data_IF_903885389925
#
_entry.id   IF_903885389925
#
_cell.length_a   1.000
_cell.length_b   1.000
_cell.length_c   1.000
_cell.angle_alpha   90.00
_cell.angle_beta   90.00
_cell.angle_gamma   90.00
#
_symmetry.space_group_name_H-M   'P 1'
#
loop_
_entity.id
_entity.type
_entity.pdbx_description
1 polymer ?
#
# COMPACT_ATOMS: atom_id res chain seq x y z
N UNK A 1 -3.57 -19.08 1.46
CA UNK A 1 -4.43 -17.97 0.62
C UNK A 1 -3.86 -16.70 0.11
N UNK A 2 -3.30 -17.73 -1.22
CA UNK A 2 -2.69 -16.77 -2.04
C UNK A 2 -3.28 -14.99 -1.85
N UNK A 3 -2.82 -13.77 -1.92
CA UNK A 3 -3.09 -12.86 -1.51
C UNK A 3 -3.07 -12.39 -3.17
N UNK A 4 -3.66 -12.61 -3.82
CA UNK A 4 -3.51 -12.16 -5.16
C UNK A 4 -4.08 -10.57 -5.50
N UNK A 5 -2.99 -9.55 -5.38
CA UNK A 5 -3.74 -7.75 -5.22
C UNK A 5 -4.41 -7.56 -6.27
N UNK A 6 -4.82 -8.42 -7.18
CA UNK A 6 -5.15 -8.14 -9.23
C UNK A 6 -6.71 -9.35 -9.08
N UNK A 7 -6.50 -10.18 -7.78
CA UNK A 7 -8.00 -10.78 -8.09
C UNK A 7 -8.94 -10.05 -8.06
N UNK A 8 -9.79 -11.02 -9.38
CA UNK A 8 -10.99 -10.25 -9.07
C UNK A 8 -11.42 -8.36 -9.49
N UNK A 9 -10.63 -8.08 -10.09
CA UNK A 9 -10.20 -6.69 -11.03
C UNK A 9 -11.37 -6.73 -12.32
N UNK A 10 -12.69 -5.62 -12.16
CA UNK A 10 -13.42 -5.40 -13.09
C UNK A 10 -12.89 -5.55 -14.33
N UNK A 11 -13.64 -6.01 -15.22
CA UNK A 11 -12.98 -6.40 -16.88
C UNK A 11 -12.81 -4.95 -17.43
N UNK A 12 -13.19 -4.16 -17.18
CA UNK A 12 -12.75 -2.60 -17.81
C UNK A 12 -11.44 -2.32 -17.44
N UNK A 13 -11.71 -2.30 -16.08
CA UNK A 13 -9.85 -2.47 -15.22
C UNK A 13 -8.82 -2.78 -15.81
N UNK A 14 -9.11 -4.19 -16.04
CA UNK A 14 -8.13 -5.35 -16.62
C UNK A 14 -7.61 -4.97 -18.14
N UNK A 15 -8.37 -4.00 -18.93
CA UNK A 15 -8.61 -3.69 -20.34
C UNK A 15 -7.94 -2.48 -20.28
N UNK A 16 -7.93 -1.67 -19.06
CA UNK A 16 -6.98 -0.32 -19.41
C UNK A 16 -5.68 -0.59 -18.62
N UNK A 17 -6.07 -1.48 -18.06
CA UNK A 17 -4.24 -2.02 -17.59
C UNK A 17 -3.80 -3.73 -17.07
N UNK A 18 -3.92 -3.97 -18.04
CA UNK A 18 -3.44 -5.64 -18.54
C UNK A 18 -2.26 -5.91 -18.55
N UNK A 19 -1.29 -5.60 -18.04
CA UNK A 19 0.05 -5.59 -17.20
C UNK A 19 -0.15 -6.47 -15.84
N UNK A 20 -1.83 -5.78 -15.24
CA UNK A 20 -2.05 -6.89 -13.81
C UNK A 20 -2.34 -8.06 -14.44
N UNK A 21 -2.76 -8.26 -15.74
CA UNK A 21 -2.93 -9.67 -15.97
C UNK A 21 -1.30 -10.84 -16.20
N UNK A 22 -0.59 -9.83 -16.78
CA UNK A 22 0.55 -10.89 -16.92
C UNK A 22 1.35 -11.37 -16.26
N UNK A 23 0.81 -11.41 -15.42
CA UNK A 23 1.64 -12.54 -14.06
C UNK A 23 2.89 -12.08 -13.41
N UNK A 24 3.28 -10.68 -13.39
CA UNK A 24 4.50 -10.56 -13.70
C UNK A 24 4.72 -9.82 -12.20
N UNK A 25 3.28 -9.28 -11.65
CA UNK A 25 2.90 -8.74 -10.04
C UNK A 25 3.90 -10.02 -9.12
N UNK A 26 4.90 -9.50 -8.53
CA UNK A 26 4.94 -10.65 -7.45
C UNK A 26 4.49 -9.73 -6.56
N UNK A 27 3.49 -10.81 -5.28
CA UNK A 27 3.35 -10.31 -4.44
C UNK A 27 4.54 -10.12 -3.25
N UNK A 28 4.72 -9.21 -2.50
CA UNK A 28 5.51 -8.70 -1.13
C UNK A 28 5.23 -9.99 -0.69
N UNK A 29 6.70 -11.00 -0.07
CA UNK A 29 6.94 -12.02 0.24
C UNK A 29 6.55 -11.39 1.72
N UNK A 30 7.78 -10.59 1.67
CA UNK A 30 7.97 -9.78 3.27
C UNK A 30 6.73 -9.34 4.00
N UNK A 31 5.66 -9.60 3.20
CA UNK A 31 4.28 -8.98 4.13
C UNK A 31 3.26 -9.77 3.49
N UNK A 32 3.47 -10.75 4.28
CA UNK A 32 2.28 -11.26 4.73
C UNK A 32 0.90 -11.11 5.56
N UNK A 33 0.06 -10.88 5.31
CA UNK A 33 -0.93 -10.13 5.41
C UNK A 33 -1.69 -11.49 6.67
N UNK A 34 -1.88 -12.30 6.02
CA UNK A 34 -2.08 -13.43 7.15
C UNK A 34 -1.59 -13.95 8.25
N UNK A 35 0.11 -13.65 7.96
CA UNK A 35 1.19 -13.53 9.34
C UNK A 35 1.88 -12.16 9.37
N UNK A 36 0.88 -11.13 9.48
CA UNK A 36 1.30 -10.21 10.30
C UNK A 36 2.96 -9.73 9.93
N UNK A 37 3.55 -9.38 9.95
CA UNK A 37 4.84 -9.11 10.17
C UNK A 37 5.03 -8.14 11.33
N UNK A 38 4.00 -7.00 11.38
CA UNK A 38 4.16 -5.82 12.23
C UNK A 38 3.22 -6.00 13.79
N UNK A 39 2.62 -7.02 13.47
CA UNK A 39 1.98 -7.59 15.37
C UNK A 39 2.98 -8.22 15.68
N UNK A 40 3.60 -7.77 16.83
CA UNK A 40 4.26 -8.31 18.21
C UNK A 40 4.66 -9.40 18.57
N UNK A 41 3.17 -10.25 18.34
CA UNK A 41 3.04 -11.62 19.13
C UNK A 41 3.85 -12.69 17.85
N UNK A 42 3.85 -12.18 16.76
CA UNK A 42 4.31 -12.98 15.12
C UNK A 42 5.91 -12.33 14.98
N UNK A 43 6.19 -11.55 15.52
CA UNK A 43 7.59 -10.66 14.64
C UNK A 43 8.61 -10.79 15.74
N UNK A 44 8.62 -10.98 17.34
CA UNK A 44 9.05 -10.82 18.42
C UNK A 44 9.39 -9.50 19.05
N UNK A 45 8.52 -8.46 18.07
CA UNK A 45 9.10 -6.94 18.30
C UNK A 45 8.13 -6.54 19.78
N UNK A 46 9.11 -5.44 20.10
CA UNK A 46 8.49 -4.78 21.08
C UNK A 46 6.95 -4.35 20.68
N UNK A 47 5.94 -4.80 21.48
CA UNK A 47 4.73 -4.64 21.43
C UNK A 47 4.13 -3.09 21.89
N UNK A 48 5.13 -2.30 22.26
CA UNK A 48 5.05 -0.77 22.71
C UNK A 48 5.61 0.04 21.78
N UNK A 49 6.30 -0.99 20.78
CA UNK A 49 6.99 -0.07 19.59
C UNK A 49 5.97 0.67 18.59
N UNK A 50 6.43 2.03 18.23
CA UNK A 50 5.72 3.29 17.82
C UNK A 50 5.34 2.44 16.05
N UNK A 51 5.96 1.79 15.42
CA UNK A 51 5.61 0.28 14.66
C UNK A 51 4.95 -0.41 14.72
N UNK A 52 5.02 -1.06 15.95
CA UNK A 52 4.13 -2.49 15.96
C UNK A 52 2.82 -1.93 16.03
N UNK A 53 1.69 -3.19 15.07
CA UNK A 53 0.54 -3.11 14.67
C UNK A 53 -0.37 -3.71 16.37
N UNK A 54 -1.86 -3.39 16.00
CA UNK A 54 -2.60 -3.82 16.95
C UNK A 54 -3.18 -5.10 16.18
N UNK A 55 -3.24 -6.51 16.69
CA UNK A 55 -3.58 -7.91 16.13
C UNK A 55 -4.76 -7.69 15.68
N UNK A 56 -5.93 -7.00 16.19
CA UNK A 56 -7.08 -7.02 15.96
C UNK A 56 -7.10 -5.90 14.63
N UNK A 57 -6.44 -4.77 14.56
CA UNK A 57 -6.52 -3.56 13.66
C UNK A 57 -5.67 -4.51 12.52
N UNK A 58 -4.72 -4.48 12.51
CA UNK A 58 -3.84 -4.50 11.64
C UNK A 58 -3.44 -3.20 10.67
N UNK A 59 -3.05 -3.08 9.16
CA UNK A 59 -3.25 -2.03 8.96
C UNK A 59 -4.55 -0.98 8.39
N UNK A 60 -5.54 -1.88 8.68
CA UNK A 60 -6.84 -1.89 8.65
C UNK A 60 -7.44 -0.31 9.47
N UNK A 61 -6.30 0.31 9.88
CA UNK A 61 -6.95 1.65 10.29
C UNK A 61 -7.28 2.78 9.26
N UNK A 62 -7.05 2.77 8.20
CA UNK A 62 -7.39 3.33 6.92
C UNK A 62 -8.67 2.71 6.39
N UNK A 63 -9.65 4.16 6.00
CA UNK A 63 -10.75 3.81 5.42
C UNK A 63 -10.75 4.57 4.29
N UNK A 64 -10.72 3.28 3.47
CA UNK A 64 -10.66 3.96 1.77
C UNK A 64 -12.04 4.15 1.48
N UNK A 65 -11.32 5.52 0.01
CA UNK A 65 -12.61 5.65 -0.75
C UNK A 65 -12.84 4.68 -1.53
N UNK A 66 -13.81 4.34 -2.05
CA UNK A 66 -14.58 2.80 -2.90
C UNK A 66 -14.88 3.77 -3.98
N UNK A 67 -15.02 3.24 -5.00
CA UNK A 67 -15.65 3.56 -6.72
C UNK A 67 -17.26 3.11 -6.34
N UNK A 68 -18.04 3.58 -6.61
CA UNK A 68 -19.97 3.08 -7.43
C UNK A 68 -19.47 1.62 -7.63
N UNK A 69 -18.78 1.43 -8.45
CA UNK A 69 -19.07 0.11 -9.15
C UNK A 69 -17.94 -1.13 -8.56
N UNK A 70 -17.16 -0.70 -7.51
CA UNK A 70 -16.70 -1.57 -6.94
C UNK A 70 -17.83 -1.67 -5.46
N UNK A 71 -18.50 -0.60 -4.87
CA UNK A 71 -19.26 -0.18 -3.86
C UNK A 71 -20.25 -1.52 -4.19
N UNK A 72 -20.66 -1.56 -5.69
CA UNK A 72 -21.69 -2.35 -6.49
C UNK A 72 -21.56 -3.58 -6.17
N UNK A 73 -20.28 -3.98 -7.03
CA UNK A 73 -20.04 -5.39 -6.68
C UNK A 73 -19.76 -6.10 -5.12
N UNK A 74 -19.31 -5.34 -4.66
CA UNK A 74 -19.47 -6.11 -2.86
C UNK A 74 -20.24 -6.05 -2.31
N UNK A 75 -21.72 -5.69 -3.03
CA UNK A 75 -23.29 -5.58 -2.61
C UNK A 75 -23.72 -6.89 -3.43
N UNK A 76 -23.97 -6.85 -4.63
CA UNK A 76 -23.65 -8.26 -5.50
C UNK A 76 -23.34 -9.56 -5.19
N UNK A 77 -22.00 -9.75 -4.63
CA UNK A 77 -21.41 -10.85 -3.71
C UNK A 77 -22.51 -10.91 -2.15
N UNK A 78 -22.75 -10.19 -1.70
CA UNK A 78 -24.08 -10.37 -0.35
C UNK A 78 -22.50 -10.57 0.58
N UNK A 79 -23.49 -11.37 2.06
CA UNK A 79 -22.72 -11.76 3.34
C UNK A 79 -21.89 -10.58 4.09
N UNK A 80 -21.25 -10.48 5.04
CA UNK A 80 -20.82 -9.26 5.75
C UNK A 80 -20.19 -8.06 5.03
N UNK A 81 -19.61 -8.18 3.99
CA UNK A 81 -19.10 -7.19 3.06
C UNK A 81 -20.04 -6.22 2.58
N UNK A 82 -21.68 -6.93 2.52
CA UNK A 82 -22.76 -6.06 1.78
C UNK A 82 -23.09 -5.41 2.96
N UNK A 83 -23.42 -6.70 3.88
CA UNK A 83 -23.96 -5.67 5.11
C UNK A 83 -23.46 -4.31 5.82
N UNK A 84 -21.95 -4.37 5.99
CA UNK A 84 -21.21 -3.18 6.40
C UNK A 84 -21.50 -1.83 5.06
N UNK A 85 -21.54 -2.45 3.94
CA UNK A 85 -21.88 -1.46 2.60
C UNK A 85 -22.87 -0.91 3.32
N UNK A 86 -24.56 -1.31 3.21
CA UNK A 86 -25.38 -0.54 3.13
C UNK A 86 -25.30 0.17 4.80
N UNK A 87 -25.13 -0.51 5.55
CA UNK A 87 -24.77 -0.25 6.60
C UNK A 87 -23.96 1.72 6.32
N UNK A 88 -23.05 1.68 5.47
CA UNK A 88 -22.03 2.80 5.37
C UNK A 88 -23.14 3.48 4.33
N UNK A 89 -23.84 3.12 3.44
CA UNK A 89 -24.82 3.77 2.25
C UNK A 89 -25.55 4.41 3.24
N UNK A 90 -25.96 4.07 4.36
CA UNK A 90 -27.04 4.51 5.26
C UNK A 90 -26.84 5.95 6.09
N UNK A 91 -25.50 5.94 5.56
CA UNK A 91 -25.03 7.29 6.47
C UNK A 91 -24.52 8.37 5.24
N UNK A 92 -25.27 9.39 5.53
CA UNK A 92 -25.26 10.34 4.42
C UNK A 92 -23.81 11.16 4.21
N UNK A 93 -22.57 10.92 5.31
CA UNK A 93 -21.75 11.33 5.65
C UNK A 93 -20.48 10.73 4.11
N UNK A 94 -20.03 11.36 3.26
CA UNK A 94 -19.42 10.68 2.02
C UNK A 94 -20.23 9.67 1.43
N UNK A 95 -21.25 9.52 1.13
CA UNK A 95 -22.55 8.97 0.30
C UNK A 95 -22.29 9.98 -0.97
N UNK A 96 -22.01 9.31 -2.77
CA UNK A 96 -22.41 10.00 -3.74
C UNK A 96 -22.33 9.06 -5.20
N UNK A 97 -23.15 9.73 -5.94
CA UNK A 97 -22.75 8.73 -6.80
C UNK A 97 -21.56 8.32 -7.22
N UNK A 98 -20.39 9.21 -6.98
CA UNK A 98 -19.13 8.49 -7.38
C UNK A 98 -18.97 7.26 -6.40
N UNK A 99 -19.33 6.71 -5.30
CA UNK A 99 -18.76 5.71 -4.74
C UNK A 99 -19.55 6.35 -2.97
N UNK A 100 -18.08 5.90 -2.58
CA UNK A 100 -18.30 6.03 -1.01
C UNK A 100 -16.80 6.39 -0.42
N UNK A 101 -16.71 7.91 0.40
CA UNK A 101 -15.75 8.27 0.97
C UNK A 101 -15.57 7.97 2.57
N UNK A 102 -14.18 8.30 3.12
CA UNK A 102 -14.06 8.17 4.13
C UNK A 102 -14.95 9.29 4.94
N UNK A 103 -15.55 9.39 5.97
CA UNK A 103 -16.55 9.57 7.14
C UNK A 103 -15.92 11.14 7.26
N UNK A 104 -15.87 12.17 7.28
CA UNK A 104 -14.92 13.79 7.33
C UNK A 104 -14.25 13.31 8.98
N UNK A 105 -14.76 13.25 10.35
CA UNK A 105 -14.02 12.76 11.17
C UNK A 105 -13.50 11.73 10.84
N UNK A 106 -13.21 10.84 10.57
CA UNK A 106 -12.95 9.65 10.24
C UNK A 106 -11.12 9.91 9.58
N UNK A 107 -11.36 10.72 8.17
CA UNK A 107 -10.68 11.49 7.81
C UNK A 107 -9.51 12.33 8.06
N UNK A 108 -10.09 13.65 8.96
CA UNK A 108 -9.44 14.26 9.66
C UNK A 108 -8.33 13.54 10.95
N UNK A 109 -9.22 12.58 12.30
CA UNK A 109 -8.24 11.97 12.85
C UNK A 109 -7.50 11.25 11.62
N UNK A 110 -7.46 10.35 11.11
CA UNK A 110 -6.45 9.70 9.98
C UNK A 110 -5.46 10.72 9.95
N UNK A 111 -4.89 11.94 9.30
CA UNK A 111 -4.40 12.91 9.31
C UNK A 111 -3.26 13.22 10.10
N UNK A 112 -4.51 13.72 11.35
CA UNK A 112 -3.90 13.98 12.90
C UNK A 112 -2.80 13.03 13.07
N UNK A 113 -3.19 11.54 13.25
CA UNK A 113 -2.02 10.46 13.82
C UNK A 113 -1.43 9.37 13.07
N UNK A 114 -1.74 9.82 11.54
CA UNK A 114 -1.33 8.69 10.86
C UNK A 114 0.60 8.25 11.16
N UNK A 115 1.07 9.74 11.48
CA UNK A 115 2.96 9.26 11.67
C UNK A 115 2.77 8.27 12.80
N UNK A 116 1.96 8.27 13.90
CA UNK A 116 2.20 7.39 14.94
C UNK A 116 1.07 6.41 15.33
N UNK A 117 0.25 6.69 15.00
CA UNK A 117 -0.56 5.42 15.44
C UNK A 117 -1.30 4.75 14.66
N UNK A 118 -1.19 4.63 12.79
CA UNK A 118 -1.42 3.64 12.29
C UNK A 118 -0.91 2.03 12.75
N UNK A 119 -1.77 1.35 12.37
CA UNK A 119 -1.87 0.45 12.52
C UNK A 119 -3.01 -0.14 14.21
N UNK A 120 -2.74 1.11 14.98
CA UNK A 120 -3.14 0.94 16.80
C UNK A 120 -4.25 1.99 17.47
N UNK A 121 -4.40 2.84 15.93
CA UNK A 121 -5.87 3.71 16.89
C UNK A 121 -7.05 2.95 16.51
N UNK A 122 -7.86 2.44 17.52
CA UNK A 122 -9.01 1.66 17.03
C UNK A 122 -10.33 2.58 17.04
N UNK A 123 -10.23 3.41 17.22
CA UNK A 123 -10.84 4.69 16.32
C UNK A 123 -10.83 4.85 14.83
N UNK A 124 -9.93 4.59 14.37
CA UNK A 124 -9.91 4.78 12.86
C UNK A 124 -10.28 2.79 12.28
N UNK A 125 -10.53 1.92 12.81
CA UNK A 125 -10.87 0.61 12.84
C UNK A 125 -11.50 0.90 11.44
N UNK A 126 -10.79 -0.09 10.22
CA UNK A 126 -11.53 0.19 8.68
C UNK A 126 -13.17 -0.06 8.92
N UNK A 127 -14.53 0.22 8.20
CA UNK A 127 -15.44 -0.24 8.66
C UNK A 127 -15.92 -1.49 7.85
N UNK A 128 -15.06 -1.76 6.73
CA UNK A 128 -15.09 -3.44 6.53
C UNK A 128 -14.04 -4.13 6.95
N UNK A 129 -13.46 -4.46 8.13
CA UNK A 129 -12.54 -5.14 8.95
C UNK A 129 -13.45 -6.06 9.40
N UNK A 130 -14.05 -7.23 9.55
CA UNK A 130 -14.44 -8.54 10.18
C UNK A 130 -13.65 -9.19 11.12
N UNK A 131 -14.12 -10.26 11.55
CA UNK A 131 -13.82 -10.80 12.38
C UNK A 131 -12.24 -11.89 11.51
N UNK A 132 -13.01 -12.39 10.16
CA UNK A 132 -12.16 -13.10 9.55
C UNK A 132 -11.09 -12.07 8.38
N UNK A 133 -10.94 -10.97 9.02
CA UNK A 133 -10.40 -10.14 7.91
C UNK A 133 -11.10 -9.14 7.16
N UNK A 134 -10.67 -8.45 5.85
CA UNK A 134 -11.51 -7.81 5.23
C UNK A 134 -12.50 -8.54 4.52
N UNK A 135 -13.50 -7.80 4.94
CA UNK A 135 -14.96 -8.34 4.52
C UNK A 135 -15.48 -8.00 2.71
N UNK A 136 -14.43 -6.70 2.08
CA UNK A 136 -14.99 -6.58 0.87
C UNK A 136 -13.79 -6.72 -0.07
N UNK A 137 -12.56 -7.83 0.44
CA UNK A 137 -11.35 -8.28 0.42
C UNK A 137 -11.60 -8.21 -1.96
N UNK A 138 -11.54 -9.21 -2.33
CA UNK A 138 -12.49 -8.79 -3.33
C UNK A 138 -12.12 -7.75 -4.70
N UNK A 139 -13.05 -6.93 -3.49
CA UNK A 139 -13.27 -5.75 -4.29
C UNK A 139 -13.49 -4.12 -3.50
N UNK A 140 -12.12 -4.59 -3.16
CA UNK A 140 -11.08 -3.34 -2.32
C UNK A 140 -10.52 -2.74 -3.20
N UNK A 141 -10.42 -1.30 -2.84
CA UNK A 141 -9.84 -0.09 -4.25
C UNK A 141 -8.82 -0.61 -4.03
N UNK A 142 -7.78 0.18 -4.93
CA UNK A 142 -6.22 -0.14 -5.86
C UNK A 142 -5.89 0.34 -4.05
N UNK A 143 -5.40 1.55 -3.06
CA UNK A 143 -4.97 1.56 -2.35
C UNK A 143 -5.17 0.55 -1.36
N UNK A 144 -6.14 -0.29 -1.06
CA UNK A 144 -5.63 -1.67 -0.19
C UNK A 144 -5.06 -2.34 -1.18
N UNK A 145 -4.88 -2.62 -2.26
CA UNK A 145 -4.46 -3.72 -3.17
C UNK A 145 -3.06 -3.21 -3.44
N UNK A 146 -2.37 -2.15 -3.16
CA UNK A 146 -1.32 -2.22 -3.13
C UNK A 146 -0.32 -1.61 -2.35
N UNK A 147 -0.63 -1.56 -1.06
CA UNK A 147 -0.30 -1.05 -0.05
C UNK A 147 0.40 -2.28 1.29
N UNK A 148 1.74 -1.97 0.94
CA UNK A 148 2.41 -3.44 1.97
C UNK A 148 3.29 -2.60 2.59
N UNK A 149 3.51 -3.37 3.80
CA UNK A 149 4.56 -2.56 5.54
C UNK A 149 5.76 -2.83 4.64
N UNK A 150 5.98 -3.84 4.22
CA UNK A 150 7.70 -4.27 3.56
C UNK A 150 7.20 -4.50 2.00
N UNK A 151 8.65 -4.32 1.59
CA UNK A 151 8.72 -4.58 0.17
C UNK A 151 10.05 -5.42 0.07
N UNK A 152 10.10 -6.50 -0.94
CA UNK A 152 11.13 -7.44 -1.38
C UNK A 152 12.16 -6.46 -2.00
N UNK A 153 11.82 -5.32 -2.77
CA UNK A 153 12.74 -4.86 -3.90
C UNK A 153 13.01 -3.16 -2.81
N UNK A 154 12.82 -3.61 -1.34
CA UNK A 154 12.63 -2.46 -0.66
C UNK A 154 12.39 -1.27 -1.02
N UNK A 155 12.65 0.16 -0.72
CA UNK A 155 12.69 1.35 -1.53
C UNK A 155 11.93 1.10 -3.09
N UNK A 156 12.97 0.48 -4.00
CA UNK A 156 11.88 0.93 -5.23
C UNK A 156 10.91 0.10 -5.29
N UNK A 157 11.05 -1.04 -4.35
CA UNK A 157 9.51 -2.26 -4.43
C UNK A 157 7.99 -0.77 -3.90
N UNK A 158 8.57 -0.12 -3.12
CA UNK A 158 7.98 0.91 -2.31
C UNK A 158 7.30 1.84 -3.58
N UNK A 159 8.34 2.58 -4.13
CA UNK A 159 8.21 3.01 -5.65
C UNK A 159 7.25 2.79 -6.60
N UNK A 160 7.35 1.45 -7.02
CA UNK A 160 6.22 0.60 -7.54
C UNK A 160 5.21 0.47 -7.32
N UNK A 161 4.88 0.32 -6.00
CA UNK A 161 3.70 0.02 -5.87
C UNK A 161 2.76 1.16 -5.31
N UNK A 162 3.40 2.68 -5.45
CA UNK A 162 3.10 3.69 -4.68
C UNK A 162 2.69 4.52 -6.16
N UNK A 163 3.22 3.87 -7.30
CA UNK A 163 2.95 4.69 -8.84
C UNK A 163 1.56 3.69 -9.29
N UNK A 164 1.46 2.81 -9.17
CA UNK A 164 0.56 1.74 -9.22
C UNK A 164 -1.21 2.21 -8.65
N UNK A 165 -0.59 2.26 -7.44
CA UNK A 165 -1.61 3.08 -6.52
C UNK A 165 -2.25 4.26 -7.33
N UNK A 166 -1.63 5.10 -7.76
CA UNK A 166 -1.73 6.33 -8.09
C UNK A 166 -2.86 6.05 -9.82
N UNK A 167 -2.02 4.73 -10.54
CA UNK A 167 -2.68 4.57 -11.46
C UNK A 167 -3.81 3.98 -11.50
N UNK A 168 -4.41 3.01 -10.29
CA UNK A 168 -5.30 2.31 -10.12
C UNK A 168 -6.38 3.62 -9.49
N UNK A 169 -5.87 4.70 -9.04
CA UNK A 169 -7.05 5.63 -8.59
C UNK A 169 -7.77 6.65 -9.55
N UNK A 170 -6.91 7.03 -10.83
CA UNK A 170 -6.99 7.31 -11.50
C UNK A 170 -7.71 6.19 -12.35
N UNK A 171 -7.43 5.47 -12.80
CA UNK A 171 -8.89 4.41 -13.58
C UNK A 171 -9.50 4.27 -12.70
N UNK A 172 -9.96 4.01 -11.14
CA UNK A 172 -11.24 3.96 -10.27
C UNK A 172 -12.01 5.11 -10.81
N UNK A 173 -11.19 6.41 -10.49
CA UNK A 173 -12.29 7.25 -10.71
C UNK A 173 -12.38 7.98 -12.13
N UNK A 174 -12.07 7.70 -12.80
CA UNK A 174 -12.10 7.88 -14.26
C UNK A 174 -13.72 6.80 -14.53
N UNK A 175 -13.53 5.65 -14.33
CA UNK A 175 -14.61 5.15 -14.54
C UNK A 175 -15.85 5.18 -13.73
N UNK A 176 -15.94 5.75 -12.81
CA UNK A 176 -16.92 6.33 -12.09
C UNK A 176 -17.50 7.32 -12.63
N UNK A 177 -16.48 8.55 -12.92
CA UNK A 177 -17.27 9.24 -13.77
C UNK A 177 -17.90 9.05 -14.74
N UNK A 178 -17.21 8.17 -15.56
CA UNK A 178 -17.83 7.82 -17.08
C UNK A 178 -19.30 7.36 -16.82
N UNK A 179 -19.79 6.17 -16.04
CA UNK A 179 -20.69 6.01 -14.92
C UNK A 179 -21.50 6.61 -14.52
N UNK A 180 -21.08 7.57 -14.17
CA UNK A 180 -21.84 9.17 -13.97
C UNK A 180 -22.37 9.73 -15.01
N UNK A 181 -21.56 9.81 -16.16
CA UNK A 181 -22.25 10.49 -17.59
C UNK A 181 -23.12 9.52 -18.64
N UNK A 182 -23.07 8.31 -18.01
CA UNK A 182 -23.43 6.93 -18.73
C UNK A 182 -24.90 6.77 -18.37
N UNK A 183 -25.43 6.79 -16.90
CA UNK A 183 -26.74 6.76 -15.89
C UNK A 183 -27.52 7.69 -15.77
N UNK A 184 -28.46 7.66 -14.98
CA UNK A 184 -29.28 8.29 -14.49
C UNK A 184 -28.39 8.14 -12.57
N UNK A 185 -27.48 8.90 -12.69
CA UNK A 185 -26.67 9.28 -11.10
C UNK A 185 -27.98 10.18 -10.12
N UNK A 186 -27.77 9.55 -9.22
CA UNK A 186 -28.46 10.19 -8.00
C UNK A 186 -27.36 11.52 -7.18
N UNK A 187 -28.78 12.51 -7.17
CA UNK A 187 -28.38 13.63 -7.13
C UNK A 187 -27.79 13.34 -5.23
N UNK A 188 -27.06 14.40 -4.81
CA UNK A 188 -26.41 14.34 -3.33
C UNK A 188 -27.40 14.31 -2.51
N UNK A 189 -27.39 13.80 -1.08
CA UNK A 189 -28.80 13.55 0.40
C UNK A 189 -29.87 12.64 -0.64
N UNK A 190 -29.81 12.00 -1.81
CA UNK A 190 -30.93 10.67 -2.24
C UNK A 190 -30.97 10.07 -0.98
N UNK A 191 -31.99 9.03 -0.95
CA UNK A 191 -32.10 8.09 0.02
C UNK A 191 -31.23 6.44 -0.41
N UNK A 192 -31.08 6.14 0.80
CA UNK A 192 -29.46 4.86 0.91
C UNK A 192 -30.39 4.00 -0.07
N UNK A 193 -31.26 3.26 -0.21
CA UNK A 193 -31.56 2.74 -1.50
C UNK A 193 -31.25 2.94 -2.75
N UNK A 194 -31.41 4.16 -3.19
CA UNK A 194 -31.61 4.77 -4.07
C UNK A 194 -30.05 4.68 -4.76
N UNK A 195 -28.90 5.25 -3.60
CA UNK A 195 -27.69 4.89 -3.98
C UNK A 195 -27.28 3.63 -3.97
N UNK A 196 -27.75 2.75 -3.06
CA UNK A 196 -27.82 1.12 -3.42
C UNK A 196 -28.03 0.53 -4.74
N UNK A 197 -29.05 0.87 -5.84
CA UNK A 197 -29.69 0.47 -7.03
C UNK A 197 -28.76 1.59 -7.89
N UNK A 198 -28.11 2.18 -7.57
CA UNK A 198 -27.35 3.05 -7.97
C UNK A 198 -26.19 2.35 -8.34
N UNK A 199 -25.32 1.72 -7.32
CA UNK A 199 -24.02 0.89 -6.74
C UNK A 199 -24.20 -0.46 -7.89
N UNK A 200 -25.49 -0.83 -7.84
CA UNK A 200 -25.45 -2.41 -8.49
C UNK A 200 -25.35 -1.96 -9.28
N UNK A 201 -26.35 -1.11 -10.36
CA UNK A 201 -26.53 -0.65 -11.87
C UNK A 201 -24.44 -0.44 -12.14
N UNK A 202 -24.02 0.64 -11.26
CA UNK A 202 -22.63 0.54 -12.21
C UNK A 202 -22.06 -0.91 -12.20
N UNK A 203 -21.88 -1.60 -10.87
CA UNK A 203 -21.29 -2.79 -11.14
C UNK A 203 -21.61 -3.84 -12.21
N UNK A 204 -23.09 -4.13 -12.99
CA UNK A 204 -23.21 -4.56 -13.94
C UNK A 204 -22.51 -3.56 -14.89
N UNK A 205 -22.92 -2.26 -15.12
CA UNK A 205 -22.62 -1.70 -16.41
C UNK A 205 -20.98 -1.79 -16.82
N UNK A 206 -20.07 -1.84 -15.98
CA UNK A 206 -18.55 -1.82 -15.15
C UNK A 206 -18.36 -2.45 -16.04
N UNK A 207 -18.33 -3.80 -16.52
CA UNK A 207 -18.39 -4.84 -17.07
C UNK A 207 -18.91 -5.53 -18.58
N UNK A 208 -20.36 -3.90 -19.12
CA UNK A 208 -20.38 -4.14 -20.07
C UNK A 208 -20.17 -3.20 -21.15
N UNK A 209 -18.80 -1.82 -20.41
CA UNK A 209 -18.34 -1.27 -21.17
C UNK A 209 -18.11 -1.38 -22.71
N UNK A 210 -18.40 -0.69 -23.83
CA UNK A 210 -17.57 -0.87 -25.01
C UNK A 210 -16.11 -0.82 -25.20
N UNK A 211 -15.59 -0.44 -25.96
CA UNK A 211 -14.08 -0.06 -26.37
C UNK A 211 -14.29 1.35 -26.33
N UNK A 212 -15.17 1.89 -27.17
CA UNK A 212 -15.35 3.20 -28.06
C UNK A 212 -15.40 4.06 -26.59
N UNK A 213 -15.91 3.20 -25.17
CA UNK A 213 -16.47 3.99 -24.54
C UNK A 213 -15.31 4.10 -23.09
N UNK A 214 -14.31 2.58 -23.00
CA UNK A 214 -13.11 2.93 -22.43
C UNK A 214 -12.38 3.49 -23.30
N UNK A 215 -12.11 4.03 -24.33
CA UNK A 215 -11.26 4.99 -25.07
C UNK A 215 -11.30 6.49 -24.79
N UNK A 216 -12.29 6.60 -23.90
CA UNK A 216 -12.52 8.08 -23.37
C UNK A 216 -11.53 8.04 -21.90
N UNK A 217 -11.43 6.63 -21.29
CA UNK A 217 -11.00 6.55 -20.01
C UNK A 217 -9.34 7.22 -20.45
N UNK A 218 -9.12 8.48 -19.61
CA UNK A 218 -7.45 8.96 -20.18
C UNK A 218 -6.63 8.53 -18.52
N UNK A 219 -5.82 7.84 -18.39
CA UNK A 219 -5.16 7.95 -17.05
C UNK A 219 -3.73 7.99 -17.47
N UNK A 220 -3.16 9.18 -17.51
CA UNK A 220 -2.05 9.36 -17.73
C UNK A 220 -0.50 8.72 -17.08
N UNK A 221 -0.94 8.36 -15.54
CA UNK A 221 -0.21 7.88 -14.30
C UNK A 221 0.03 6.20 -14.96
N UNK A 222 -0.66 5.53 -16.10
CA UNK A 222 -0.29 4.50 -16.19
C UNK A 222 0.88 4.14 -17.02
N UNK A 223 1.81 5.33 -17.48
CA UNK A 223 2.51 5.32 -18.76
C UNK A 223 3.92 5.21 -17.05
N UNK A 224 3.61 6.17 -16.33
CA UNK A 224 5.35 5.69 -15.25
C UNK A 224 4.63 4.51 -14.23
N UNK A 225 3.70 4.23 -13.71
CA UNK A 225 3.55 2.46 -13.29
C UNK A 225 3.86 1.83 -14.21
N UNK A 226 3.50 1.92 -15.82
CA UNK A 226 4.28 0.94 -16.44
C UNK A 226 5.68 0.80 -16.66
N UNK A 227 6.21 2.35 -16.90
CA UNK A 227 7.85 2.29 -16.69
C UNK A 227 8.43 1.54 -15.33
N UNK A 228 7.78 1.75 -13.88
CA UNK A 228 8.07 1.67 -13.10
C UNK A 228 8.53 -0.29 -13.17
N UNK A 229 6.55 -0.58 -13.22
CA UNK A 229 7.04 -2.02 -13.57
C UNK A 229 8.09 -2.44 -14.26
N UNK A 230 8.36 -2.26 -15.24
CA UNK A 230 9.63 -2.78 -16.60
C UNK A 230 10.89 -2.78 -15.54
N UNK A 231 11.04 -1.29 -14.67
CA UNK A 231 12.27 -1.28 -14.00
C UNK A 231 12.73 -2.24 -13.27
N UNK A 232 11.91 -2.62 -12.26
CA UNK A 232 11.51 -3.26 -10.83
C UNK A 232 11.94 -5.29 -11.87
N UNK A 233 10.91 -5.20 -12.87
CA UNK A 233 11.31 -6.53 -13.19
C UNK A 233 12.67 -7.10 -14.32
N UNK A 234 13.55 -5.75 -14.98
CA UNK A 234 14.61 -6.17 -15.44
C UNK A 234 15.65 -6.10 -14.38
N UNK A 235 15.68 -5.11 -13.47
CA UNK A 235 16.86 -5.39 -12.33
C UNK A 235 16.52 -5.47 -10.86
N UNK A 236 16.44 -6.45 -10.66
CA UNK A 236 15.92 -7.76 -9.38
C UNK A 236 16.82 -7.21 -8.44
N UNK A 237 17.75 -7.30 -8.57
CA UNK A 237 18.77 -6.48 -7.57
C UNK A 237 19.85 -5.15 -8.34
N UNK A 238 20.00 -4.15 -8.10
CA UNK A 238 20.43 -3.09 -8.94
C UNK A 238 22.27 -3.16 -8.03
N UNK A 239 23.01 -3.33 -8.65
CA UNK A 239 24.09 -2.97 -7.87
C UNK A 239 24.40 -2.33 -6.77
N UNK A 240 25.11 -2.08 -5.86
CA UNK A 240 25.10 -0.86 -4.88
C UNK A 240 26.20 -0.04 -5.43
N UNK A 241 25.93 1.48 -5.34
CA UNK A 241 26.65 2.05 -5.99
C UNK A 241 27.90 1.93 -5.06
N UNK A 242 29.13 2.47 -5.39
CA UNK A 242 30.60 2.02 -5.10
C UNK A 242 30.47 3.38 -4.00
N UNK A 243 29.87 4.38 -4.18
CA UNK A 243 30.20 5.57 -3.04
C UNK A 243 28.65 5.97 -2.67
N UNK A 244 29.00 5.77 -1.03
CA UNK A 244 27.25 6.22 -0.98
C UNK A 244 26.76 7.15 0.40
N UNK A 245 26.13 7.45 0.72
CA UNK A 245 26.08 8.36 1.62
C UNK A 245 24.56 8.08 2.72
N UNK A 246 24.76 8.20 3.91
CA UNK A 246 23.68 7.78 5.06
C UNK A 246 22.34 8.83 4.84
N UNK A 247 21.29 7.72 4.42
CA UNK A 247 19.89 8.55 4.01
C UNK A 247 18.69 8.32 5.08
N UNK A 248 19.33 7.88 6.11
CA UNK A 248 18.73 7.42 7.54
C UNK A 248 17.85 8.17 7.68
N UNK A 249 16.18 7.91 8.36
CA UNK A 249 14.89 8.96 8.62
C UNK A 249 14.65 8.20 9.99
N UNK A 250 15.39 7.30 10.24
CA UNK A 250 15.39 7.06 11.74
C UNK A 250 16.28 5.84 12.27
N UNK A 251 16.77 5.47 13.38
CA UNK A 251 17.60 5.11 14.15
C UNK A 251 17.79 4.45 15.28
N UNK A 252 16.89 3.51 15.76
CA UNK A 252 16.54 3.94 17.29
C UNK A 252 17.23 2.54 17.88
N UNK A 253 17.95 2.56 19.07
CA UNK A 253 18.86 1.24 19.78
C UNK A 253 17.67 0.41 20.50
N UNK A 254 17.92 -0.74 20.10
CA UNK A 254 16.65 -2.15 20.88
C UNK A 254 18.01 -3.07 21.10
N UNK A 255 18.13 -2.68 22.57
CA UNK A 255 19.18 -3.90 23.23
C UNK A 255 20.68 -3.57 22.36
N UNK A 256 20.68 -4.61 22.04
CA UNK A 256 22.56 -4.72 21.68
C UNK A 256 22.54 -4.74 20.15
N UNK A 257 21.02 -4.05 19.76
CA UNK A 257 20.99 -4.01 18.44
C UNK A 257 20.56 -2.44 18.13
N UNK A 258 19.83 -1.93 16.80
CA UNK A 258 19.69 -0.77 16.06
C UNK A 258 19.05 -1.40 15.05
N UNK A 259 17.77 -0.60 15.33
CA UNK A 259 16.91 -0.36 14.15
C UNK A 259 16.96 0.90 13.39
N UNK A 260 17.23 0.36 12.38
CA UNK A 260 17.60 1.30 10.87
C UNK A 260 16.57 1.50 10.27
N UNK A 261 15.62 2.85 9.62
CA UNK A 261 14.61 2.87 8.70
C UNK A 261 15.39 4.13 7.44
N UNK A 262 14.70 3.65 6.30
CA UNK A 262 15.15 4.64 5.36
C UNK A 262 13.84 4.84 5.06
N UNK A 263 13.33 4.60 3.37
CA UNK A 263 12.19 4.90 3.14
C UNK A 263 10.58 4.66 4.09
N UNK A 264 10.82 3.68 4.77
CA UNK A 264 9.67 3.57 5.75
C UNK A 264 9.90 2.86 7.32
N UNK A 265 8.99 3.48 8.08
CA UNK A 265 9.48 3.11 9.73
C UNK A 265 8.84 1.45 9.24
N UNK A 266 7.92 0.81 8.84
CA UNK A 266 7.65 -0.52 8.62
C UNK A 266 8.76 -1.46 8.19
N UNK A 267 9.85 -0.93 7.16
CA UNK A 267 10.09 -2.18 6.75
C UNK A 267 12.06 -1.35 7.05
N UNK A 268 11.88 -1.97 8.08
CA UNK A 268 13.89 -1.77 9.04
C UNK A 268 14.61 -3.09 8.58
N UNK A 269 15.90 -2.59 9.11
CA UNK A 269 16.96 -3.34 9.56
C UNK A 269 17.24 -3.29 10.67
N UNK A 270 17.60 -4.65 11.43
CA UNK A 270 18.23 -4.91 12.66
C UNK A 270 19.17 -4.93 12.75
N UNK A 271 20.12 -4.04 13.08
CA UNK A 271 21.78 -3.80 12.10
C UNK A 271 22.49 -3.66 13.96
N UNK A 272 23.67 -3.98 14.03
CA UNK A 272 24.50 -4.35 15.39
C UNK A 272 24.82 -2.73 15.85
N UNK A 273 25.07 -2.29 16.42
CA UNK A 273 26.00 -1.37 17.24
C UNK A 273 26.77 -0.62 16.48
N UNK A 274 27.71 -1.28 15.84
CA UNK A 274 28.25 -0.77 15.04
C UNK A 274 28.05 0.00 13.89
N UNK A 275 27.26 -0.18 13.60
CA UNK A 275 26.44 0.39 12.10
C UNK A 275 26.68 2.13 12.12
N UNK A 276 26.93 2.65 13.20
CA UNK A 276 27.00 3.76 13.59
C UNK A 276 28.35 4.01 13.12
N UNK A 277 29.55 3.23 13.55
CA UNK A 277 30.43 3.41 12.66
C UNK A 277 30.67 3.07 11.38
N UNK A 278 29.98 2.47 11.20
CA UNK A 278 29.87 2.43 9.23
C UNK A 278 29.26 3.13 8.78
N UNK A 279 27.82 4.07 9.20
CA UNK A 279 27.40 5.47 8.72
C UNK A 279 28.33 6.43 8.72
N UNK A 280 29.07 6.51 10.17
CA UNK A 280 30.36 7.74 10.22
C UNK A 280 31.40 7.43 9.03
N UNK A 281 31.45 6.90 8.66
CA UNK A 281 32.82 6.26 7.31
C UNK A 281 32.14 6.58 5.70
N UNK A 282 30.88 6.78 5.85
CA UNK A 282 30.09 6.74 3.99
C UNK A 282 30.14 8.28 4.14
N UNK A 283 30.73 8.97 3.79
CA UNK A 283 30.94 10.28 3.70
C UNK A 283 30.55 10.93 2.51
N UNK A 284 30.20 9.72 1.44
CA UNK A 284 30.11 10.35 0.23
C UNK A 284 31.75 10.50 -0.81
N UNK A 285 32.62 10.23 -0.34
CA UNK A 285 33.77 10.20 -1.61
C UNK A 285 34.76 9.08 -1.08
N UNK A 286 34.26 7.94 0.00
CA UNK A 286 35.30 6.85 0.24
C UNK A 286 34.21 5.89 0.14
N UNK A 287 35.07 5.06 -1.05
CA UNK A 287 34.10 3.26 -1.63
C UNK A 287 33.53 2.72 -0.25
N UNK A 288 32.31 2.81 0.25
CA UNK A 288 31.92 1.63 0.84
C UNK A 288 32.42 0.48 1.54
N UNK A 289 33.13 -0.35 0.10
CA UNK A 289 34.15 -1.33 0.54
C UNK A 289 35.16 -0.92 1.75
N UNK A 290 35.73 -0.24 1.40
CA UNK A 290 37.04 0.33 1.92
C UNK A 290 36.66 0.91 3.74
N UNK A 291 35.35 1.48 3.74
CA UNK A 291 35.06 2.25 5.34
C UNK A 291 34.53 0.77 5.86
N UNK A 292 34.08 -0.15 5.41
CA UNK A 292 33.56 -1.56 5.59
C UNK A 292 34.71 -2.17 6.02
N UNK A 293 36.27 -1.83 5.09
CA UNK A 293 37.18 -2.81 5.70
C UNK A 293 37.71 -2.15 6.81
N UNK A 294 37.42 -0.69 7.16
CA UNK A 294 38.49 -0.39 8.07
C UNK A 294 37.76 -0.54 9.24
N UNK A 295 36.21 -0.07 9.50
CA UNK A 295 35.43 -1.11 10.46
C UNK A 295 35.85 -2.40 10.82
N UNK A 296 35.84 -3.19 9.85
CA UNK A 296 36.48 -4.77 10.17
C UNK A 296 38.01 -4.94 10.93
N UNK A 297 39.35 -3.95 10.51
CA UNK A 297 40.33 -3.87 11.13
C UNK A 297 40.01 -3.36 12.68
N UNK A 298 38.82 -2.71 13.09
CA UNK A 298 38.91 -2.12 14.16
C UNK A 298 38.15 -2.91 15.31
N UNK A 299 37.48 -4.67 14.70
CA UNK A 299 37.04 -5.70 15.03
C UNK A 299 35.49 -5.40 15.24
N UNK A 300 34.83 -4.40 14.81
CA UNK A 300 33.29 -4.25 14.34
C UNK A 300 32.56 -5.30 12.91
N UNK A 301 31.59 -5.74 14.08
CA UNK A 301 30.82 -6.42 13.60
C UNK A 301 29.91 -6.09 12.41
N UNK A 302 30.31 -5.76 11.19
CA UNK A 302 29.72 -5.15 9.83
C UNK A 302 30.19 -6.13 9.13
N UNK A 303 28.77 -6.33 7.84
CA UNK A 303 29.22 -6.74 6.72
C UNK A 303 28.40 -6.40 5.20
N UNK A 304 28.72 -7.15 4.13
CA UNK A 304 28.50 -6.79 2.89
C UNK A 304 26.80 -6.90 2.81
N UNK A 305 26.38 -7.87 3.48
CA UNK A 305 24.96 -7.94 3.37
C UNK A 305 24.27 -7.23 4.76
N UNK A 306 25.08 -6.58 5.81
CA UNK A 306 24.84 -5.29 6.20
C UNK A 306 23.91 -4.22 5.55
N UNK A 307 25.30 -3.69 4.34
CA UNK A 307 25.51 -2.71 3.46
C UNK A 307 24.04 -2.12 2.47
N UNK A 308 23.97 -3.48 2.01
CA UNK A 308 22.98 -4.03 0.94
C UNK A 308 21.50 -4.15 1.16
N UNK A 309 21.74 -4.49 2.29
CA UNK A 309 20.57 -4.52 3.42
C UNK A 309 19.72 -2.57 3.60
N UNK A 310 20.92 -2.19 4.21
CA UNK A 310 20.36 -0.76 4.56
C UNK A 310 20.36 0.03 2.74
N UNK A 311 21.16 -0.28 2.09
CA UNK A 311 20.88 0.08 0.60
C UNK A 311 19.34 -0.05 0.13
N UNK A 312 19.02 -1.29 -0.03
CA UNK A 312 17.56 -1.75 -0.44
C UNK A 312 16.28 -0.93 0.39
N UNK A 313 16.74 -0.46 1.89
CA UNK A 313 15.67 0.07 2.76
C UNK A 313 15.65 1.45 2.28
N UNK A 314 16.76 2.30 1.68
CA UNK A 314 16.59 3.49 1.60
C UNK A 314 17.55 4.09 2.43
N UNK A 315 18.12 3.18 3.59
CA UNK A 315 18.53 3.92 4.29
C UNK A 315 20.60 4.64 4.38
N UNK A 316 20.84 4.11 3.03
CA UNK A 316 21.96 4.91 2.41
C UNK A 316 21.58 5.08 0.71
N UNK A 317 21.55 5.96 0.11
CA UNK A 317 21.84 6.64 -0.82
C UNK A 317 23.09 6.72 -1.73
N UNK A 318 22.89 6.29 -3.47
CA UNK A 318 24.25 6.88 -3.57
C UNK A 318 25.04 8.21 -3.54
N UNK A 319 26.42 8.51 -3.45
CA UNK A 319 26.88 9.98 -3.17
C UNK A 319 26.74 10.36 -4.29
#
# INVERSE_FOLDING_TARGET
MTIGAFIDLPAAVRRLVPEVEDGGWREEGRADCANCPMVPARSGADPDAAWAFDERLRCCTYHPAMASFLVGRALARGGDGAARLLARVGDPDGVSAWGIYPRAGARARYLAVRDHAFGRDAALRCPYLGDGGCSVWPDRPGVCRTWYCKHDAGERGAHTWSRLEAALWQVENRLAFLLIELGDAPADGAGAEIFADWYRWCAERIDALTDDELARVRVPALAEAREALVQLRRRPAEPVPEILVPAVSDATPQGDRVRVCGYSLFDEVLAPRAVFALLARLDGSTPWRDALAACRAEGLAVDDALVRELYRVGALAAG
#
